data_IF_193761061164
#
_entry.id   IF_193761061164
#
_cell.length_a   1.000
_cell.length_b   1.000
_cell.length_c   1.000
_cell.angle_alpha   90.00
_cell.angle_beta   90.00
_cell.angle_gamma   90.00
#
_symmetry.space_group_name_H-M   'P 1'
#
loop_
_entity.id
_entity.type
_entity.pdbx_description
1 polymer ?
#
# COMPACT_ATOMS: atom_id res chain seq x y z
N UNK A 1 -4.13 13.70 -4.88
CA UNK A 1 -3.84 12.81 -3.53
C UNK A 1 -4.52 12.02 -2.68
N UNK A 2 -4.05 10.83 -1.91
CA UNK A 2 -4.96 10.24 -1.53
C UNK A 2 -5.70 10.47 -0.47
N UNK A 3 -6.82 9.59 -0.67
CA UNK A 3 -8.09 10.06 0.34
C UNK A 3 -7.53 9.67 1.79
N UNK A 4 -7.59 10.26 2.84
CA UNK A 4 -7.38 9.46 4.70
C UNK A 4 -7.93 8.40 4.32
N UNK A 5 -9.34 7.81 4.07
CA UNK A 5 -9.91 7.18 4.47
C UNK A 5 -8.78 5.84 3.69
N UNK A 6 -8.53 5.94 2.59
CA UNK A 6 -7.92 4.95 1.63
C UNK A 6 -6.26 4.71 2.63
N UNK A 7 -5.79 5.91 3.19
CA UNK A 7 -4.57 5.97 4.00
C UNK A 7 -4.95 5.00 4.99
N UNK A 8 -6.21 5.00 6.11
CA UNK A 8 -5.85 5.02 7.21
C UNK A 8 -6.01 2.86 7.11
N UNK A 9 -6.83 2.64 5.76
CA UNK A 9 -7.36 1.18 5.57
C UNK A 9 -5.82 0.71 5.30
N UNK A 10 -5.00 1.10 4.60
CA UNK A 10 -3.76 0.55 4.25
C UNK A 10 -3.09 0.72 5.08
N UNK A 11 -2.99 1.67 6.26
CA UNK A 11 -2.11 1.15 7.54
C UNK A 11 -2.62 -0.16 8.06
N UNK A 12 -3.66 -0.20 7.93
CA UNK A 12 -4.62 -1.09 9.48
C UNK A 12 -4.21 -2.43 8.69
N UNK A 13 -3.99 -2.90 7.19
CA UNK A 13 -3.30 -3.95 6.87
C UNK A 13 -1.68 -3.56 6.91
N UNK A 14 -1.10 -2.93 6.91
CA UNK A 14 0.34 -3.16 7.03
C UNK A 14 0.82 -3.19 8.51
N UNK A 15 -0.51 -3.12 9.52
CA UNK A 15 0.23 -2.85 11.30
C UNK A 15 0.42 -4.27 11.43
N UNK A 16 -0.35 -5.24 10.29
CA UNK A 16 0.91 -6.94 11.10
C UNK A 16 2.02 -7.12 10.65
N UNK A 17 2.68 -6.22 9.93
CA UNK A 17 3.65 -5.94 9.11
C UNK A 17 4.52 -5.62 9.32
N UNK A 18 4.77 -4.39 10.81
CA UNK A 18 5.28 -3.22 11.14
C UNK A 18 5.69 -3.86 12.38
N UNK A 19 6.93 -4.64 12.21
CA UNK A 19 7.44 -5.26 13.62
C UNK A 19 8.01 -4.12 14.31
N UNK A 20 8.72 -3.04 13.33
CA UNK A 20 9.57 -2.03 14.50
C UNK A 20 8.52 -1.05 14.87
N UNK A 21 7.38 -1.37 14.70
CA UNK A 21 6.64 -0.18 15.48
C UNK A 21 6.83 1.50 15.05
N UNK A 22 6.97 1.66 13.56
CA UNK A 22 7.41 3.01 13.41
C UNK A 22 5.95 3.57 13.16
N UNK A 23 5.60 4.95 12.72
CA UNK A 23 5.06 5.61 12.53
C UNK A 23 4.41 5.68 11.08
N UNK A 24 3.80 5.22 10.77
CA UNK A 24 3.15 4.77 9.27
C UNK A 24 2.73 6.29 8.98
N UNK A 25 3.19 6.90 7.59
CA UNK A 25 3.02 7.76 7.11
C UNK A 25 2.75 7.94 5.61
N UNK A 26 2.16 8.62 4.51
CA UNK A 26 2.16 8.66 3.22
C UNK A 26 3.58 8.22 2.21
N UNK A 27 5.18 9.08 3.03
CA UNK A 27 5.91 9.07 2.57
C UNK A 27 6.95 7.30 3.33
N UNK A 28 6.38 6.81 4.07
CA UNK A 28 7.37 5.52 4.53
C UNK A 28 7.02 4.68 3.81
N UNK A 29 8.79 4.11 3.18
CA UNK A 29 8.79 3.31 2.41
C UNK A 29 8.70 1.52 2.83
N UNK A 30 8.32 0.65 1.82
CA UNK A 30 8.23 -0.53 2.05
C UNK A 30 9.39 -1.56 2.22
N UNK A 31 10.36 -0.93 1.90
CA UNK A 31 12.05 -1.73 1.20
C UNK A 31 12.57 -0.71 2.70
N UNK A 32 12.73 0.04 2.59
CA UNK A 32 13.83 1.43 3.80
C UNK A 32 13.50 1.28 5.37
N UNK A 33 12.02 1.12 5.28
CA UNK A 33 11.34 1.75 6.77
C UNK A 33 10.69 0.27 7.40
N UNK A 34 10.10 -0.04 6.44
CA UNK A 34 9.55 -1.35 7.29
C UNK A 34 10.66 -2.55 6.79
N UNK A 35 10.87 -2.34 6.03
CA UNK A 35 12.08 -3.77 5.56
C UNK A 35 11.44 -4.76 5.09
N UNK A 36 10.24 -4.65 4.74
CA UNK A 36 9.53 -5.98 3.44
C UNK A 36 10.50 -6.13 2.96
N UNK A 37 10.45 -7.93 2.46
CA UNK A 37 11.13 -8.08 1.16
C UNK A 37 9.58 -8.24 0.36
N UNK A 38 10.10 -8.64 -1.03
CA UNK A 38 9.72 -8.47 -2.22
C UNK A 38 8.44 -8.80 -2.63
N UNK A 39 8.05 -10.54 -1.90
CA UNK A 39 7.24 -11.53 -1.37
C UNK A 39 6.36 -10.82 -0.44
N UNK A 40 6.64 -10.11 1.15
CA UNK A 40 5.54 -9.66 1.55
C UNK A 40 4.73 -8.52 1.16
N UNK A 41 5.59 -7.58 0.22
CA UNK A 41 5.14 -6.78 -0.83
C UNK A 41 3.78 -6.83 -1.59
N UNK A 42 4.15 -8.26 -2.15
CA UNK A 42 3.25 -8.56 -3.03
C UNK A 42 2.32 -9.45 -2.28
N UNK A 43 2.13 -10.00 -1.13
CA UNK A 43 1.18 -10.54 -0.50
C UNK A 43 0.21 -9.58 0.01
N UNK A 44 0.93 -8.12 0.68
CA UNK A 44 0.18 -6.40 0.66
C UNK A 44 -0.54 -6.41 -0.15
N UNK A 45 -0.01 -6.27 -1.49
CA UNK A 45 -0.74 -5.98 -2.63
C UNK A 45 -2.13 -6.73 -2.57
N UNK A 46 -1.85 -7.96 -2.60
CA UNK A 46 -3.02 -9.22 -2.64
C UNK A 46 -4.27 -8.63 -1.83
N UNK A 47 -3.83 -8.58 -0.61
CA UNK A 47 -4.50 -8.13 0.48
C UNK A 47 -5.27 -6.67 -0.09
N UNK A 48 -4.74 -5.93 -0.36
CA UNK A 48 -5.24 -4.38 -0.78
C UNK A 48 -6.66 -4.44 -2.22
N UNK A 49 -5.60 -5.36 -2.78
CA UNK A 49 -6.68 -6.05 -3.80
C UNK A 49 -7.83 -6.20 -3.94
N UNK A 50 -8.15 -7.08 -2.51
CA UNK A 50 -9.24 -7.86 -2.04
C UNK A 50 -10.14 -6.99 -0.86
N UNK A 51 -9.22 -6.16 -0.35
CA UNK A 51 -10.05 -5.34 0.51
C UNK A 51 -10.83 -3.96 -0.33
N UNK A 52 -10.15 -3.52 -1.57
CA UNK A 52 -10.99 -2.30 -2.17
C UNK A 52 -11.24 -2.91 -3.64
N UNK A 53 -11.90 -4.53 -3.65
CA UNK A 53 -12.19 -4.97 -4.50
C UNK A 53 -12.08 -4.52 -5.96
N UNK A 54 -10.43 -4.29 -6.56
CA UNK A 54 -9.90 -3.77 -7.80
C UNK A 54 -8.18 -5.15 -7.50
N UNK A 55 -8.11 -4.50 -9.19
CA UNK A 55 -6.59 -4.92 -9.51
C UNK A 55 -5.70 -3.70 -9.80
N UNK A 56 -4.22 -4.13 -9.07
CA UNK A 56 -3.47 -3.19 -9.15
C UNK A 56 -2.22 -4.05 -10.24
N UNK A 57 -2.19 -3.37 -11.60
CA UNK A 57 -1.43 -4.04 -12.68
C UNK A 57 -0.24 -3.66 -12.52
N UNK A 58 0.38 -5.32 -12.88
CA UNK A 58 1.76 -5.55 -12.34
C UNK A 58 2.40 -4.30 -12.85
N UNK A 59 2.60 -3.59 -13.88
CA UNK A 59 3.74 -2.71 -14.44
C UNK A 59 3.56 -1.48 -13.70
N UNK A 60 2.49 -1.06 -12.47
CA UNK A 60 2.42 -0.65 -11.68
C UNK A 60 3.50 -0.76 -10.73
N UNK A 61 3.25 -1.86 -10.69
CA UNK A 61 4.49 -2.48 -9.24
C UNK A 61 5.69 -1.67 -8.40
N UNK A 62 6.89 -1.74 -9.56
CA UNK A 62 8.02 -1.09 -9.28
C UNK A 62 8.14 0.14 -9.14
N UNK A 63 6.61 0.68 -9.13
CA UNK A 63 6.52 2.78 -8.90
C UNK A 63 5.79 2.38 -7.53
N UNK A 64 5.25 1.37 -6.88
CA UNK A 64 4.69 1.67 -5.80
C UNK A 64 5.90 1.50 -4.71
N UNK A 65 6.76 2.65 -4.62
CA UNK A 65 7.81 2.39 -3.48
C UNK A 65 6.82 3.18 -1.82
N UNK A 66 6.24 3.78 -1.92
CA UNK A 66 5.34 4.66 -0.51
C UNK A 66 4.13 4.28 -0.79
N UNK A 67 3.93 4.37 0.93
CA UNK A 67 2.19 4.05 1.33
C UNK A 67 1.48 4.88 0.39
N UNK A 68 1.93 6.04 0.04
CA UNK A 68 1.25 7.16 -0.32
C UNK A 68 1.02 6.81 -2.06
N UNK A 69 1.76 6.15 -2.43
CA UNK A 69 1.99 5.81 -3.69
C UNK A 69 1.03 4.98 -4.51
N UNK A 70 1.37 4.12 -3.32
CA UNK A 70 -0.07 2.98 -3.06
C UNK A 70 -1.77 3.19 -3.48
N UNK A 71 -1.30 4.17 -1.92
CA UNK A 71 -2.84 4.46 -2.14
C UNK A 71 -3.17 5.78 -3.31
N UNK A 72 -2.50 6.50 -3.53
CA UNK A 72 -2.64 6.90 -4.94
C UNK A 72 -3.25 5.91 -5.89
N UNK A 73 -2.74 4.91 -6.24
CA UNK A 73 -2.80 4.22 -7.06
C UNK A 73 -4.26 3.22 -6.80
N UNK A 74 -4.47 3.17 -5.45
CA UNK A 74 -6.14 2.80 -5.52
C UNK A 74 -6.82 3.54 -5.31
N UNK A 75 -6.89 5.16 -5.12
CA UNK A 75 -7.74 6.04 -5.44
C UNK A 75 -7.70 6.56 -6.80
N UNK A 76 -7.17 6.17 -7.55
CA UNK A 76 -7.14 6.85 -9.13
C UNK A 76 -7.64 5.43 -9.73
N UNK A 77 -7.65 3.75 -9.37
CA UNK A 77 -8.44 3.02 -10.29
C UNK A 77 -9.86 3.11 -9.69
N UNK A 78 -10.17 3.03 -8.25
CA UNK A 78 -11.40 3.39 -7.29
C UNK A 78 -12.09 4.07 -8.21
N UNK A 79 -11.92 5.58 -8.20
CA UNK A 79 -12.35 6.13 -8.98
C UNK A 79 -12.71 5.75 -10.77
N UNK A 80 -11.96 5.05 -11.29
CA UNK A 80 -12.48 4.91 -12.59
C UNK A 80 -13.34 3.86 -12.67
N UNK A 81 -13.23 2.95 -11.85
CA UNK A 81 -14.06 1.49 -11.52
C UNK A 81 -16.30 2.28 -11.05
#
# INVERSE_FOLDING_TARGET
MAKTATLEMIYGLISPLNKKSIDLTPTTTFAADLELDSLTVMDLVADIEDDFDIILPLNMLPDLETIGQVADAVDTIVSKG
#
